data_IF_029518962068
#
_entry.id   IF_029518962068
#
_cell.length_a   1.000
_cell.length_b   1.000
_cell.length_c   1.000
_cell.angle_alpha   90.00
_cell.angle_beta   90.00
_cell.angle_gamma   90.00
#
_symmetry.space_group_name_H-M   'P 1'
#
loop_
_entity.id
_entity.type
_entity.pdbx_description
1 polymer ?
#
# COMPACT_ATOMS: atom_id res chain seq x y z
N UNK A 1 16.98 -15.59 14.94
CA UNK A 1 16.47 -15.23 13.93
C UNK A 1 17.22 -13.86 13.31
N UNK A 2 17.73 -13.31 12.00
CA UNK A 2 18.29 -12.87 11.14
C UNK A 2 17.79 -11.72 10.47
N UNK A 3 17.47 -10.14 9.85
CA UNK A 3 16.90 -9.45 9.44
C UNK A 3 18.04 -8.94 8.09
N UNK A 4 17.82 -10.02 7.22
CA UNK A 4 18.75 -9.58 6.05
C UNK A 4 18.20 -8.74 4.56
N UNK A 5 18.91 -8.18 3.93
CA UNK A 5 18.71 -7.62 2.43
C UNK A 5 18.31 -8.76 2.00
N UNK A 6 17.18 -8.68 0.53
CA UNK A 6 16.68 -9.16 -0.13
C UNK A 6 17.59 -9.12 -1.40
N UNK A 7 18.10 -10.28 -1.58
CA UNK A 7 18.93 -10.93 -3.08
C UNK A 7 18.15 -11.15 -4.06
N UNK A 8 18.75 -11.29 -5.59
CA UNK A 8 18.25 -11.88 -6.49
C UNK A 8 17.80 -13.57 -5.99
N UNK A 9 18.95 -14.35 -6.16
CA UNK A 9 18.85 -15.00 -5.73
C UNK A 9 18.16 -15.96 -4.48
N UNK A 10 17.00 -14.64 -3.77
CA UNK A 10 15.98 -15.21 -2.96
C UNK A 10 14.69 -14.93 -3.57
N UNK A 11 14.41 -14.98 -5.28
CA UNK A 11 13.30 -14.53 -5.76
C UNK A 11 11.77 -15.88 -5.27
N UNK A 12 12.83 -17.11 -5.89
CA UNK A 12 12.07 -18.25 -5.81
C UNK A 12 11.44 -18.38 -4.00
N UNK A 13 12.08 -18.60 -3.42
CA UNK A 13 11.65 -19.08 -2.15
C UNK A 13 10.60 -17.26 -1.67
N UNK A 14 10.89 -16.07 -1.85
CA UNK A 14 10.17 -15.13 -1.42
C UNK A 14 8.35 -15.26 -2.08
N UNK A 15 8.86 -15.67 -3.59
CA UNK A 15 7.59 -16.13 -4.64
C UNK A 15 6.39 -17.49 -4.20
N UNK A 16 7.46 -17.83 -3.68
CA UNK A 16 6.69 -19.24 -2.85
C UNK A 16 6.45 -18.88 -1.46
N UNK A 17 6.98 -17.84 -0.52
CA UNK A 17 5.85 -17.54 0.98
C UNK A 17 4.72 -16.54 0.45
N UNK A 18 4.53 -15.59 -0.90
CA UNK A 18 3.47 -14.87 -1.19
C UNK A 18 2.48 -15.63 -1.62
N UNK A 19 2.99 -16.96 -2.60
CA UNK A 19 1.89 -17.60 -3.59
C UNK A 19 0.47 -18.24 -2.22
N UNK A 20 1.33 -18.90 -1.38
CA UNK A 20 0.36 -19.53 -0.56
C UNK A 20 -0.76 -18.43 0.01
N UNK A 21 -1.13 -16.86 -0.10
CA UNK A 21 -1.95 -16.29 0.17
C UNK A 21 -3.11 -16.07 -0.85
N UNK A 22 -2.89 -16.50 -2.03
CA UNK A 22 -4.27 -16.81 -3.12
C UNK A 22 -3.67 -17.84 -4.00
N UNK A 23 -5.14 -18.20 -4.98
CA UNK A 23 -5.15 -19.06 -5.74
C UNK A 23 -4.21 -19.22 -7.10
N UNK A 24 -4.40 -17.17 -7.63
CA UNK A 24 -3.62 -17.13 -8.69
C UNK A 24 -2.14 -16.40 -8.66
N UNK A 25 -1.91 -16.48 -7.42
CA UNK A 25 -0.27 -15.88 -6.75
C UNK A 25 -0.36 -14.54 -6.50
N UNK A 26 0.52 -13.70 -6.18
CA UNK A 26 0.50 -12.23 -5.74
C UNK A 26 1.03 -11.41 -6.35
N UNK A 27 0.90 -10.18 -6.13
CA UNK A 27 1.92 -9.19 -6.70
C UNK A 27 3.09 -9.18 -6.76
N UNK A 28 3.67 -9.89 -5.68
CA UNK A 28 4.80 -9.89 -5.67
C UNK A 28 6.18 -10.18 -6.34
N UNK A 29 5.36 -11.28 -7.27
CA UNK A 29 6.28 -11.81 -8.82
C UNK A 29 6.02 -10.60 -9.46
N UNK A 30 5.22 -9.81 -9.83
CA UNK A 30 5.65 -8.52 -10.54
C UNK A 30 6.37 -7.55 -10.24
N UNK A 31 6.71 -7.49 -8.79
CA UNK A 31 7.23 -5.92 -8.21
C UNK A 31 8.53 -6.73 -7.95
N UNK A 32 8.87 -7.82 -7.49
CA UNK A 32 10.42 -8.40 -7.51
C UNK A 32 11.47 -7.39 -7.49
N UNK A 33 11.88 -7.16 -8.95
CA UNK A 33 12.52 -6.78 -9.38
C UNK A 33 13.26 -5.52 -9.43
N UNK A 34 11.49 -4.30 -8.91
CA UNK A 34 11.96 -2.96 -8.80
C UNK A 34 12.12 -3.13 -7.34
N UNK A 35 11.36 -3.41 -6.35
CA UNK A 35 11.91 -3.91 -5.28
C UNK A 35 13.23 -4.27 -4.75
N UNK A 36 14.02 -4.62 -5.82
CA UNK A 36 15.14 -4.93 -5.39
C UNK A 36 16.44 -3.85 -5.89
N UNK A 37 15.64 -3.11 -6.28
CA UNK A 37 16.24 -1.67 -7.10
C UNK A 37 16.09 -0.53 -6.27
N UNK A 38 14.86 -0.09 -5.40
CA UNK A 38 14.10 0.79 -5.25
C UNK A 38 13.53 0.34 -3.47
N UNK A 39 13.70 1.28 -2.59
CA UNK A 39 13.46 0.86 -1.36
C UNK A 39 14.63 -0.14 -0.72
N UNK A 40 14.02 -0.09 0.61
CA UNK A 40 14.32 -1.57 1.31
C UNK A 40 13.43 -2.61 1.13
N UNK A 41 13.97 -3.87 0.77
CA UNK A 41 13.59 -5.22 0.76
C UNK A 41 14.42 -5.98 1.42
N UNK A 42 13.82 -6.24 2.74
CA UNK A 42 13.84 -7.22 3.84
C UNK A 42 13.66 -8.23 3.93
N UNK A 43 14.05 -9.27 4.60
CA UNK A 43 14.15 -10.60 4.65
C UNK A 43 14.63 -11.21 6.33
N UNK A 44 13.65 -12.16 6.85
CA UNK A 44 13.75 -12.28 8.07
C UNK A 44 14.27 -14.49 7.99
N UNK A 45 15.48 -14.53 8.43
CA UNK A 45 15.68 -16.02 8.30
C UNK A 45 16.43 -16.53 9.17
N UNK A 46 15.84 -17.84 9.13
CA UNK A 46 15.75 -19.03 10.77
C UNK A 46 16.09 -20.08 10.06
N UNK A 47 17.08 -20.77 10.68
CA UNK A 47 17.77 -21.83 10.00
C UNK A 47 17.99 -22.06 8.78
N UNK A 48 18.73 -20.87 8.14
CA UNK A 48 19.10 -20.61 6.48
C UNK A 48 17.69 -20.60 5.76
N UNK A 49 16.45 -20.04 6.34
CA UNK A 49 15.64 -20.35 5.60
C UNK A 49 15.13 -18.99 5.88
N UNK A 50 14.59 -18.93 4.57
CA UNK A 50 13.70 -17.41 4.26
C UNK A 50 12.28 -17.59 5.32
N UNK A 51 11.89 -16.82 6.48
CA UNK A 51 10.80 -17.31 6.85
C UNK A 51 9.62 -15.53 7.34
N UNK A 52 10.02 -14.78 5.97
CA UNK A 52 9.22 -13.56 5.77
C UNK A 52 9.85 -12.90 5.31
N UNK A 53 9.13 -11.22 4.95
CA UNK A 53 9.61 -10.30 4.06
C UNK A 53 8.98 -9.04 4.36
N UNK A 54 9.39 -7.90 3.84
CA UNK A 54 8.50 -6.90 3.92
C UNK A 54 9.42 -5.88 2.65
N UNK A 55 8.87 -5.40 2.32
CA UNK A 55 9.43 -4.04 1.49
C UNK A 55 8.87 -2.26 2.08
N UNK A 56 9.38 -1.48 1.85
CA UNK A 56 9.78 -0.04 2.29
C UNK A 56 9.43 0.72 1.12
N UNK A 57 9.07 1.66 0.69
CA UNK A 57 9.14 2.94 -0.59
C UNK A 57 9.66 4.04 0.66
N UNK A 58 10.55 4.29 0.09
CA UNK A 58 11.25 5.66 0.40
C UNK A 58 10.95 7.02 0.06
N UNK A 59 9.67 7.97 0.38
CA UNK A 59 9.41 9.45 0.16
C UNK A 59 10.77 10.39 1.14
N UNK A 60 10.35 11.92 0.85
CA UNK A 60 11.09 12.84 1.37
C UNK A 60 10.51 12.89 2.23
N UNK A 61 9.67 13.30 2.90
CA UNK A 61 9.21 13.43 4.01
C UNK A 61 8.27 11.88 5.16
N UNK A 62 8.30 10.66 4.29
CA UNK A 62 7.76 9.82 4.82
C UNK A 62 8.31 8.01 4.66
N UNK A 63 8.33 6.83 4.95
CA UNK A 63 8.34 5.58 4.78
C UNK A 63 7.06 5.20 4.51
N UNK A 64 7.18 4.58 3.52
CA UNK A 64 5.78 3.38 3.21
C UNK A 64 5.59 2.03 3.07
N UNK A 65 5.52 1.30 4.46
CA UNK A 65 5.36 -0.20 4.58
C UNK A 65 4.48 -1.00 3.94
N UNK A 66 4.85 -1.85 2.96
CA UNK A 66 4.19 -2.89 2.44
C UNK A 66 4.86 -4.10 2.20
N UNK A 67 4.01 -4.86 1.42
CA UNK A 67 4.47 -6.94 0.99
C UNK A 67 4.67 -7.46 2.32
N UNK A 68 4.29 -7.24 3.83
CA UNK A 68 4.75 -7.79 4.77
C UNK A 68 4.24 -9.22 4.56
N UNK A 69 4.78 -10.20 5.08
CA UNK A 69 4.53 -11.54 4.56
C UNK A 69 5.38 -12.51 5.77
N UNK A 70 4.60 -13.29 6.19
CA UNK A 70 5.25 -14.54 7.28
C UNK A 70 5.23 -15.48 6.95
N UNK A 71 5.56 -16.81 6.84
CA UNK A 71 5.19 -18.09 6.26
C UNK A 71 4.56 -18.62 7.30
N UNK A 72 3.65 -19.56 7.13
CA UNK A 72 2.17 -19.81 7.86
C UNK A 72 3.21 -20.50 8.86
N UNK A 73 4.34 -21.17 8.87
CA UNK A 73 4.76 -22.21 10.32
C UNK A 73 5.90 -21.52 11.01
N UNK A 74 6.03 -20.02 10.52
CA UNK A 74 6.61 -18.89 11.20
C UNK A 74 5.96 -17.99 11.82
N UNK A 75 4.52 -18.08 11.72
CA UNK A 75 3.65 -17.42 12.42
C UNK A 75 3.95 -17.14 13.87
N UNK A 76 3.35 -15.97 14.62
CA UNK A 76 3.27 -15.96 15.98
C UNK A 76 4.53 -16.35 16.92
N UNK A 77 5.67 -16.24 16.36
CA UNK A 77 7.07 -16.65 16.70
C UNK A 77 7.72 -15.13 16.71
N UNK A 78 6.97 -13.91 16.57
CA UNK A 78 7.72 -12.10 16.15
C UNK A 78 7.97 -11.90 14.80
N UNK A 79 8.41 -12.94 14.02
CA UNK A 79 8.96 -12.48 12.74
C UNK A 79 8.35 -11.16 12.36
N UNK A 80 6.98 -11.24 12.21
CA UNK A 80 6.13 -9.92 11.33
C UNK A 80 6.79 -8.42 12.40
N UNK A 81 6.77 -8.59 13.56
CA UNK A 81 7.15 -8.10 14.66
C UNK A 81 8.83 -7.36 14.07
N UNK A 82 9.25 -8.21 14.28
CA UNK A 82 10.93 -7.87 14.25
C UNK A 82 11.12 -6.73 12.75
N UNK A 83 10.41 -7.65 11.15
CA UNK A 83 10.89 -7.22 10.28
C UNK A 83 10.36 -5.50 9.86
N UNK A 84 9.09 -5.81 10.83
CA UNK A 84 8.29 -3.71 10.89
C UNK A 84 9.07 -3.33 11.96
N UNK A 85 10.05 -3.67 12.89
CA UNK A 85 11.15 -2.98 14.01
C UNK A 85 12.26 -2.30 12.83
N UNK A 86 12.97 -3.41 12.08
CA UNK A 86 13.94 -3.36 11.51
C UNK A 86 13.46 -1.93 10.10
N UNK A 87 12.21 -2.35 9.36
CA UNK A 87 11.80 -1.53 8.77
C UNK A 87 11.40 -0.19 8.75
N UNK A 88 10.84 -0.21 9.99
CA UNK A 88 11.05 1.66 10.59
C UNK A 88 12.69 1.77 10.82
N UNK A 89 13.40 1.48 11.73
CA UNK A 89 14.61 1.28 12.00
C UNK A 89 15.67 1.66 10.90
N UNK A 90 15.51 1.43 9.81
CA UNK A 90 16.43 1.33 8.40
C UNK A 90 15.93 2.28 7.77
N UNK A 91 14.66 2.76 7.79
CA UNK A 91 14.28 3.69 6.94
C UNK A 91 14.67 5.40 7.42
N UNK A 92 14.67 5.23 8.86
CA UNK A 92 15.57 6.55 8.93
C UNK A 92 14.33 7.57 8.96
N UNK A 93 13.08 7.59 8.63
CA UNK A 93 12.42 8.48 8.55
C UNK A 93 11.34 8.62 10.00
N UNK A 94 10.92 9.54 10.08
CA UNK A 94 9.90 10.12 11.52
C UNK A 94 8.65 9.21 10.76
N UNK A 95 8.53 10.07 9.79
CA UNK A 95 6.60 9.47 9.30
C UNK A 95 6.63 8.26 8.88
N UNK A 96 6.02 7.12 9.45
CA UNK A 96 6.15 5.71 9.05
C UNK A 96 4.67 5.38 8.72
N UNK A 97 4.34 5.28 7.51
CA UNK A 97 2.68 5.03 7.11
C UNK A 97 2.60 3.49 5.93
N UNK A 98 1.23 2.66 6.79
CA UNK A 98 1.10 1.35 6.15
C UNK A 98 -0.33 1.57 5.71
N UNK A 99 -0.69 -0.02 5.28
CA UNK A 99 -2.32 0.35 4.82
C UNK A 99 -2.39 -1.22 4.42
N UNK A 100 -3.64 -1.41 5.95
CA UNK A 100 -3.88 -2.64 6.08
C UNK A 100 -5.80 -2.58 5.84
N UNK A 101 -5.92 -4.29 5.23
CA UNK A 101 -7.42 -4.28 5.12
C UNK A 101 -8.11 -4.57 6.29
N UNK A 102 -9.32 -3.78 6.53
CA UNK A 102 -10.34 -3.89 7.61
C UNK A 102 -10.13 -5.45 8.11
N UNK A 103 -10.73 -5.76 7.15
CA UNK A 103 -10.68 -7.57 7.36
C UNK A 103 -9.31 -8.60 7.75
N UNK A 104 -8.15 -7.78 8.33
CA UNK A 104 -6.90 -8.59 8.60
C UNK A 104 -5.98 -8.41 9.50
N UNK A 105 -7.60 -9.10 10.49
CA UNK A 105 -6.86 -8.58 12.24
C UNK A 105 -5.66 -8.60 12.14
N UNK A 106 -4.69 -9.81 12.49
CA UNK A 106 -3.91 -10.31 12.68
C UNK A 106 -2.66 -8.69 12.40
N UNK A 107 -2.69 -8.35 10.99
CA UNK A 107 -1.98 -7.26 10.51
C UNK A 107 -2.62 -5.67 11.43
N UNK A 108 -3.71 -5.68 11.93
CA UNK A 108 -4.04 -5.14 12.37
C UNK A 108 -3.51 -4.37 13.89
N UNK A 109 -3.55 -6.31 14.53
CA UNK A 109 -2.87 -6.47 15.90
C UNK A 109 -1.82 -6.10 15.82
N UNK A 110 -0.85 -6.17 14.53
CA UNK A 110 0.41 -6.10 14.81
C UNK A 110 0.65 -4.53 14.65
N UNK A 111 0.00 -3.93 13.99
CA UNK A 111 0.05 -2.15 13.79
C UNK A 111 0.14 -1.37 15.41
N UNK A 112 -1.15 -2.09 16.39
CA UNK A 112 -1.89 -1.65 17.48
C UNK A 112 -0.22 -1.92 18.23
N UNK A 113 0.17 -3.30 18.54
CA UNK A 113 1.21 -3.40 19.08
C UNK A 113 2.41 -2.92 18.85
N UNK A 114 2.36 -2.19 17.66
CA UNK A 114 3.80 -0.96 17.13
C UNK A 114 3.60 -0.07 17.86
N UNK A 115 2.33 0.35 18.10
CA UNK A 115 1.57 1.80 18.06
C UNK A 115 1.77 2.36 16.82
N UNK A 116 1.27 1.84 16.17
CA UNK A 116 0.36 2.93 15.00
C UNK A 116 -1.08 3.12 15.41
N UNK A 117 -0.78 4.10 14.60
CA UNK A 117 -2.37 5.05 14.85
C UNK A 117 -3.22 5.28 13.64
N UNK A 118 -4.31 4.28 13.47
CA UNK A 118 -5.20 5.00 12.57
C UNK A 118 -5.35 6.67 12.21
N UNK A 119 -5.16 7.03 11.13
CA UNK A 119 -5.34 8.00 10.58
C UNK A 119 -6.42 8.54 9.57
N UNK A 120 -6.92 7.56 8.69
CA UNK A 120 -7.68 7.37 7.45
C UNK A 120 -8.30 5.91 7.13
N UNK A 121 -9.27 6.24 6.39
CA UNK A 121 -9.71 5.09 5.59
C UNK A 121 -10.06 5.28 4.43
N UNK A 122 -10.05 4.14 3.45
CA UNK A 122 -10.24 4.23 1.63
C UNK A 122 -10.79 2.89 1.72
N UNK A 123 -11.88 3.06 0.30
CA UNK A 123 -12.52 2.06 -0.04
C UNK A 123 -11.96 1.63 -1.72
N UNK A 124 -11.47 0.26 -1.37
CA UNK A 124 -11.53 -0.04 -3.21
C UNK A 124 -12.19 -0.86 -3.28
N UNK A 125 -12.83 -0.29 -4.65
CA UNK A 125 -13.91 -1.14 -5.51
C UNK A 125 -12.89 -1.90 -7.27
N UNK A 126 -13.49 -2.88 -6.48
CA UNK A 126 -12.85 -4.14 -8.10
C UNK A 126 -14.00 -3.48 -8.87
N UNK A 127 -13.24 -3.56 -10.06
CA UNK A 127 -13.70 -3.06 -11.35
C UNK A 127 -13.14 -3.74 -12.66
N UNK A 128 -13.47 -3.28 -14.15
CA UNK A 128 -12.77 -2.94 -15.13
C UNK A 128 -12.06 -1.97 -14.52
N UNK A 129 -10.38 -2.02 -14.92
CA UNK A 129 -9.24 -1.25 -15.04
C UNK A 129 -9.53 -0.58 -16.56
N UNK A 130 -9.94 0.38 -16.27
CA UNK A 130 -10.06 1.47 -17.28
C UNK A 130 -8.94 2.57 -17.45
N UNK A 131 -8.32 2.98 -18.64
CA UNK A 131 -7.24 4.11 -18.46
C UNK A 131 -7.92 5.76 -18.29
N UNK A 132 -7.24 6.54 -17.89
CA UNK A 132 -7.66 8.19 -17.34
C UNK A 132 -8.74 8.62 -18.86
N UNK A 133 -8.40 8.36 -19.36
CA UNK A 133 -8.42 9.31 -20.73
C UNK A 133 -9.99 8.56 -20.82
N UNK A 134 -10.55 7.85 -21.16
CA UNK A 134 -10.95 6.75 -21.17
C UNK A 134 -12.30 6.72 -20.36
N UNK A 135 -12.00 7.23 -19.39
CA UNK A 135 -12.77 7.57 -17.98
C UNK A 135 -13.53 9.35 -18.20
N UNK A 136 -12.61 9.96 -18.61
CA UNK A 136 -12.70 11.12 -18.96
C UNK A 136 -14.15 11.42 -19.89
N UNK A 137 -13.63 10.69 -21.10
CA UNK A 137 -14.95 10.32 -22.22
C UNK A 137 -15.71 9.69 -21.69
N UNK A 138 -16.34 8.40 -20.92
CA UNK A 138 -17.28 7.92 -20.37
C UNK A 138 -18.17 8.98 -19.85
N UNK A 139 -17.50 9.26 -18.66
CA UNK A 139 -17.88 10.28 -17.24
C UNK A 139 -18.12 11.36 -17.81
N UNK A 140 -18.32 12.06 -18.73
CA UNK A 140 -17.68 13.46 -19.66
C UNK A 140 -17.35 14.45 -18.55
N UNK A 141 -16.31 14.01 -18.07
CA UNK A 141 -15.18 14.51 -16.94
C UNK A 141 -14.80 15.96 -17.40
N UNK A 142 -14.32 16.64 -16.57
CA UNK A 142 -13.54 17.93 -17.41
C UNK A 142 -12.94 18.56 -16.04
N UNK A 143 -11.55 19.22 -16.42
CA UNK A 143 -10.62 19.75 -15.11
C UNK A 143 -11.72 21.05 -14.74
N UNK A 144 -11.73 21.13 -13.41
CA UNK A 144 -12.54 21.85 -12.50
C UNK A 144 -11.62 22.52 -11.82
N UNK A 145 -10.34 22.14 -10.90
CA UNK A 145 -9.53 23.13 -10.55
C UNK A 145 -8.72 22.16 -9.57
N UNK A 146 -7.58 22.56 -8.90
CA UNK A 146 -6.46 22.38 -8.59
C UNK A 146 -6.10 22.13 -6.83
N UNK A 147 -6.61 22.80 -6.22
CA UNK A 147 -6.57 22.69 -4.96
C UNK A 147 -7.38 21.63 -4.52
N UNK A 148 -6.24 20.80 -4.40
CA UNK A 148 -7.01 19.35 -3.53
C UNK A 148 -6.74 19.72 -2.04
N UNK A 149 -7.28 19.56 -0.66
CA UNK A 149 -7.49 19.83 0.49
C UNK A 149 -7.54 18.60 1.65
N UNK A 150 -7.28 17.12 0.51
CA UNK A 150 -7.42 15.77 1.59
C UNK A 150 -6.41 15.02 0.67
N UNK A 151 -6.06 14.37 1.89
CA UNK A 151 -5.00 13.25 1.37
C UNK A 151 -5.53 12.26 0.02
N UNK A 152 -4.56 11.23 -0.51
CA UNK A 152 -5.48 10.49 -2.07
C UNK A 152 -4.28 9.53 -1.69
N UNK A 153 -4.98 8.59 -2.53
CA UNK A 153 -4.14 7.64 -2.89
C UNK A 153 -3.67 7.31 -4.30
N UNK A 154 -2.57 7.22 -4.37
CA UNK A 154 -1.63 6.81 -6.36
C UNK A 154 -0.64 5.54 -5.60
N UNK A 155 -1.04 4.59 -6.86
CA UNK A 155 -0.02 3.56 -6.99
C UNK A 155 -0.11 3.12 -5.57
N UNK A 156 -1.17 2.80 -4.86
CA UNK A 156 -1.17 2.36 -3.57
C UNK A 156 -0.33 2.58 -2.66
N UNK A 157 -0.22 4.13 -2.47
CA UNK A 157 0.59 4.60 -1.36
C UNK A 157 -0.32 5.83 -1.13
N UNK A 158 -0.57 6.07 0.50
CA UNK A 158 -1.09 7.49 0.99
C UNK A 158 -0.42 8.32 1.03
N UNK A 159 -0.81 9.55 0.08
CA UNK A 159 0.05 10.51 0.00
C UNK A 159 -1.19 12.17 1.08
N UNK A 160 -0.40 13.10 1.48
CA UNK A 160 -0.36 14.08 1.64
C UNK A 160 -0.95 14.88 0.37
N UNK A 161 -2.16 15.84 0.50
CA UNK A 161 -2.71 16.44 -0.67
C UNK A 161 -2.01 17.13 -1.33
N UNK A 162 -0.81 17.81 -0.38
CA UNK A 162 0.58 18.92 -1.35
C UNK A 162 1.39 18.20 -2.46
N UNK A 163 1.23 17.17 -2.28
CA UNK A 163 1.93 16.26 -3.18
C UNK A 163 1.19 15.69 -4.37
N UNK A 164 -0.07 16.47 -4.50
CA UNK A 164 -0.95 15.78 -5.65
C UNK A 164 -0.73 17.41 -6.63
N UNK A 165 0.01 17.35 -8.01
CA UNK A 165 0.28 18.48 -9.05
C UNK A 165 -0.41 18.64 -10.02
N UNK A 166 -1.55 17.49 -10.03
CA UNK A 166 -2.56 17.86 -10.97
C UNK A 166 -4.07 18.19 -11.41
N UNK A 167 -4.67 18.31 -12.00
CA UNK A 167 -6.35 18.80 -11.67
C UNK A 167 -6.69 17.81 -11.42
N UNK A 168 -8.42 18.13 -10.19
CA UNK A 168 -9.35 17.45 -10.08
C UNK A 168 -10.44 17.39 -11.05
N UNK A 169 -10.60 16.10 -11.74
CA UNK A 169 -11.26 15.84 -12.82
C UNK A 169 -12.94 15.75 -11.98
N UNK A 170 -13.81 16.34 -13.06
CA UNK A 170 -15.33 16.24 -12.33
C UNK A 170 -16.37 16.34 -13.82
N UNK A 171 -17.72 16.32 -13.17
CA UNK A 171 -18.84 16.54 -13.98
C UNK A 171 -20.11 16.73 -13.09
N UNK A 172 -20.55 17.38 -14.01
CA UNK A 172 -22.25 18.09 -13.34
C UNK A 172 -22.82 16.96 -12.42
N UNK A 173 -22.82 15.76 -12.62
CA UNK A 173 -23.50 14.84 -11.82
C UNK A 173 -22.75 14.82 -10.73
N UNK A 174 -21.97 15.70 -10.08
CA UNK A 174 -21.33 15.61 -9.24
C UNK A 174 -20.00 14.78 -8.59
N UNK A 175 -19.75 13.49 -9.77
CA UNK A 175 -18.75 12.84 -9.56
C UNK A 175 -17.16 13.74 -9.48
N UNK A 176 -16.09 13.68 -8.49
CA UNK A 176 -15.40 14.12 -8.68
C UNK A 176 -14.04 13.28 -8.13
N UNK A 177 -12.71 13.13 -9.11
CA UNK A 177 -11.67 12.13 -8.88
C UNK A 177 -10.22 12.66 -9.32
N UNK A 178 -9.32 12.18 -9.23
CA UNK A 178 -7.87 12.31 -9.56
C UNK A 178 -7.24 11.25 -10.59
N UNK A 179 -6.55 11.97 -11.20
CA UNK A 179 -5.42 11.48 -11.82
C UNK A 179 -4.38 10.68 -11.46
N UNK A 180 -4.70 9.41 -10.67
CA UNK A 180 -4.10 8.50 -9.93
C UNK A 180 -4.29 7.20 -10.52
N UNK A 181 -3.65 6.14 -9.90
CA UNK A 181 -3.35 4.53 -10.22
C UNK A 181 -3.91 3.64 -9.39
N UNK A 182 -5.46 3.19 -8.93
CA UNK A 182 -6.23 3.89 -9.51
C UNK A 182 -6.83 4.93 -9.74
N UNK A 183 -7.75 5.23 -10.12
CA UNK A 183 -8.15 6.39 -10.12
C UNK A 183 -9.01 6.80 -8.53
N UNK A 184 -8.60 8.17 -8.03
CA UNK A 184 -8.88 8.45 -6.63
C UNK A 184 -10.10 8.87 -6.57
N UNK A 185 -11.56 8.45 -6.38
CA UNK A 185 -12.81 9.20 -6.29
C UNK A 185 -12.55 10.06 -4.91
N UNK A 186 -12.74 11.06 -4.85
CA UNK A 186 -13.05 12.21 -3.65
C UNK A 186 -14.37 12.31 -3.31
N UNK A 187 -15.46 12.32 -4.42
CA UNK A 187 -17.22 12.56 -4.53
C UNK A 187 -17.33 11.55 -5.75
N UNK A 188 -19.20 11.24 -5.43
CA UNK A 188 -19.90 10.64 -6.35
C UNK A 188 -19.64 9.06 -6.34
N UNK A 189 -19.15 8.40 -7.58
CA UNK A 189 -18.85 6.71 -7.78
C UNK A 189 -18.88 6.68 -9.43
N UNK A 190 -17.94 5.47 -9.67
CA UNK A 190 -17.87 5.13 -11.01
C UNK A 190 -18.20 3.38 -11.13
N UNK A 191 -18.10 2.86 -11.81
CA UNK A 191 -18.37 1.61 -12.07
C UNK A 191 -17.25 0.72 -12.12
N UNK A 192 -15.62 1.15 -12.51
CA UNK A 192 -14.06 0.83 -13.10
C UNK A 192 -13.93 0.43 -11.51
N UNK A 193 -12.58 0.05 -12.01
CA UNK A 193 -11.86 -0.31 -10.61
C UNK A 193 -11.43 1.30 -10.04
N UNK A 194 -11.58 1.26 -8.71
CA UNK A 194 -11.19 2.98 -8.60
C UNK A 194 -10.91 2.66 -6.92
N UNK A 195 -10.08 3.34 -6.31
CA UNK A 195 -10.32 3.95 -4.86
C UNK A 195 -10.67 4.68 -4.45
N UNK A 196 -11.52 5.01 -3.44
CA UNK A 196 -12.00 5.77 -3.02
C UNK A 196 -12.08 6.34 -1.50
N UNK A 197 -12.51 7.61 -0.90
CA UNK A 197 -12.59 8.60 0.27
C UNK A 197 -13.74 7.82 0.79
N UNK A 198 -15.04 7.16 0.42
CA UNK A 198 -15.90 6.89 0.64
C UNK A 198 -17.18 5.73 -0.05
N UNK A 199 -17.31 4.70 0.09
CA UNK A 199 -17.11 3.39 -0.51
C UNK A 199 -18.48 2.38 0.58
N UNK A 200 -18.83 1.46 -0.89
CA UNK A 200 -19.02 0.06 -0.23
C UNK A 200 -18.24 -0.47 -0.35
N UNK A 201 -16.87 -0.79 -0.73
CA UNK A 201 -15.96 -1.85 -1.62
C UNK A 201 -15.07 -2.15 -0.12
N UNK A 202 -14.06 -3.14 -0.49
CA UNK A 202 -13.22 -3.00 0.26
C UNK A 202 -12.40 -1.90 1.26
N UNK A 203 -12.96 -1.92 2.56
CA UNK A 203 -11.99 -0.93 3.71
C UNK A 203 -10.92 -1.12 3.69
N UNK A 204 -10.08 -0.46 3.19
CA UNK A 204 -8.39 -0.52 4.03
C UNK A 204 -8.22 0.68 4.65
N UNK A 205 -7.72 0.63 6.08
CA UNK A 205 -7.24 1.78 7.03
C UNK A 205 -6.10 1.98 7.08
N UNK A 206 -5.65 3.18 6.63
CA UNK A 206 -4.46 4.16 6.67
C UNK A 206 -4.10 4.26 8.33
N UNK A 207 -2.89 3.30 8.29
CA UNK A 207 -1.54 3.67 10.10
C UNK A 207 -0.53 4.86 9.67
N UNK A 208 -0.41 5.52 10.56
CA UNK A 208 0.58 6.46 10.58
C UNK A 208 1.33 6.18 12.33
N UNK A 209 2.83 5.99 11.71
CA UNK A 209 3.45 6.33 13.25
C UNK A 209 4.53 7.25 12.97
N UNK A 210 4.43 8.20 14.36
CA UNK A 210 5.16 8.74 14.42
C UNK A 210 6.50 8.62 15.41
N UNK A 211 7.73 9.07 14.73
CA UNK A 211 9.17 8.85 15.71
C UNK A 211 9.58 10.38 15.99
N UNK A 212 9.87 10.10 17.22
CA UNK A 212 10.58 11.70 18.11
C UNK A 212 11.66 12.15 17.32
#
# INVERSE_FOLDING_TARGET
MEILPVRKNDREEIINISRRSFEWGDYIEQVFDLWLKEGLFLKAVENNRIVGFIHVRLFKEFSWLEGLRVREDSRRKGVATELTRMAIHLSGKKIIRLMILESNAPSRDLANKLNFMEIDRVYYKMGENMDFESLIKKYGLRKMGHTLKENFVDSWVYFDYFYYDDYIYGNDSGVRLLKTNPPFILNGSIDEENISKKGDGECFIIYEKRLD
#
